data_IF_631985803653
#
_entry.id   IF_631985803653
#
_cell.length_a   1.000
_cell.length_b   1.000
_cell.length_c   1.000
_cell.angle_alpha   90.00
_cell.angle_beta   90.00
_cell.angle_gamma   90.00
#
_symmetry.space_group_name_H-M   'P 1'
#
loop_
_entity.id
_entity.type
_entity.pdbx_description
1 polymer ?
#
# COMPACT_ATOMS: atom_id res chain seq x y z
N UNK A 1 -1.32 -17.73 7.94
CA UNK A 1 -0.22 -16.11 8.04
C UNK A 1 0.67 -15.87 8.69
N UNK A 2 1.92 -15.95 8.56
CA UNK A 2 2.94 -15.66 9.72
C UNK A 2 2.99 -14.05 9.65
N UNK A 3 2.81 -13.70 11.35
CA UNK A 3 2.91 -12.22 11.72
C UNK A 3 3.96 -11.91 11.68
N UNK A 4 4.31 -10.60 10.92
CA UNK A 4 6.25 -10.69 11.41
C UNK A 4 6.12 -10.17 12.63
N UNK A 5 6.81 -10.53 13.66
CA UNK A 5 7.61 -10.88 14.96
C UNK A 5 8.45 -10.95 15.12
N UNK A 6 9.22 -11.08 14.36
CA UNK A 6 11.25 -11.66 14.21
C UNK A 6 11.67 -10.77 14.99
N UNK A 7 12.79 -10.30 15.78
CA UNK A 7 13.56 -9.62 16.19
C UNK A 7 14.56 -9.28 15.53
N UNK A 8 14.83 -10.54 14.59
CA UNK A 8 16.01 -10.21 14.00
C UNK A 8 15.56 -8.89 12.27
N UNK A 9 14.46 -8.58 12.07
CA UNK A 9 13.98 -7.71 11.03
C UNK A 9 14.18 -8.49 9.58
N UNK A 10 14.39 -9.69 9.56
CA UNK A 10 14.24 -10.62 8.30
C UNK A 10 12.83 -11.29 8.61
N UNK A 11 12.50 -11.47 7.19
CA UNK A 11 11.15 -12.40 6.93
C UNK A 11 11.56 -13.93 7.22
N UNK A 12 10.40 -14.66 7.26
CA UNK A 12 10.59 -16.31 7.16
C UNK A 12 10.98 -16.53 5.69
N UNK A 13 11.18 -15.49 4.60
CA UNK A 13 11.56 -15.50 3.20
C UNK A 13 13.21 -15.23 3.31
N UNK A 14 13.68 -15.15 4.44
CA UNK A 14 15.46 -14.65 4.24
C UNK A 14 15.22 -13.25 4.31
N UNK A 15 14.26 -12.16 4.14
CA UNK A 15 14.48 -10.81 3.87
C UNK A 15 14.31 -9.87 4.52
N UNK A 16 15.24 -8.70 4.44
CA UNK A 16 15.60 -7.53 5.69
C UNK A 16 14.30 -6.84 5.22
N UNK A 17 13.69 -6.25 6.50
CA UNK A 17 12.67 -5.53 6.44
C UNK A 17 12.96 -4.32 5.57
N UNK A 18 12.03 -3.96 5.11
CA UNK A 18 12.67 -2.39 4.23
C UNK A 18 13.19 -2.70 2.63
N UNK A 19 13.55 -4.10 1.98
CA UNK A 19 14.28 -4.39 1.29
C UNK A 19 13.61 -5.03 0.21
N UNK A 20 12.28 -5.25 0.76
CA UNK A 20 11.52 -5.83 -0.48
C UNK A 20 10.90 -4.91 -1.38
N UNK A 21 10.93 -3.31 -1.20
CA UNK A 21 10.44 -2.34 -2.13
C UNK A 21 11.48 -1.45 -2.39
N UNK A 22 11.57 -1.26 -3.61
CA UNK A 22 11.91 0.11 -3.96
C UNK A 22 10.85 1.34 -3.84
N UNK A 23 11.56 2.49 -3.43
CA UNK A 23 10.91 3.54 -3.51
C UNK A 23 10.82 4.62 -5.06
N UNK A 24 10.23 4.56 -5.60
CA UNK A 24 9.58 5.12 -7.20
C UNK A 24 9.75 6.72 -7.15
N UNK A 25 8.96 7.05 -6.09
CA UNK A 25 8.71 8.85 -5.46
C UNK A 25 8.44 9.10 -4.29
N UNK A 26 8.79 10.32 -3.60
CA UNK A 26 7.97 10.38 -2.31
C UNK A 26 7.19 11.93 -2.55
N UNK A 27 6.25 12.55 -1.94
CA UNK A 27 5.74 13.85 -1.47
C UNK A 27 4.76 13.49 -0.25
N UNK A 28 5.74 14.45 0.37
CA UNK A 28 5.64 14.16 2.01
C UNK A 28 5.61 13.18 2.33
N UNK A 29 4.72 12.72 3.01
CA UNK A 29 3.56 11.41 4.39
C UNK A 29 4.20 10.66 3.03
N UNK A 30 3.80 10.56 1.61
CA UNK A 30 3.04 9.89 0.41
C UNK A 30 4.16 8.77 -0.15
N UNK A 31 4.92 8.07 -0.27
CA UNK A 31 5.87 6.68 -0.58
C UNK A 31 5.06 6.36 -1.78
N UNK A 32 5.97 6.23 -2.62
CA UNK A 32 5.19 5.46 -3.75
C UNK A 32 6.80 4.21 -3.61
N UNK A 33 5.73 3.37 -4.28
CA UNK A 33 6.96 2.18 -3.92
C UNK A 33 6.58 0.95 -4.75
N UNK A 34 7.00 0.04 -5.19
CA UNK A 34 7.49 -1.05 -6.00
C UNK A 34 7.64 -2.20 -5.32
N UNK A 35 7.28 -3.32 -5.54
CA UNK A 35 7.66 -4.72 -5.33
C UNK A 35 8.57 -4.95 -6.02
N UNK A 36 9.60 -5.71 -5.18
CA UNK A 36 11.04 -6.14 -5.97
C UNK A 36 10.99 -7.66 -6.39
N UNK A 37 10.40 -8.48 -5.97
CA UNK A 37 10.28 -9.69 -6.43
C UNK A 37 9.40 -10.36 -6.81
N UNK A 38 8.17 -9.49 -6.98
CA UNK A 38 7.53 -10.64 -8.35
C UNK A 38 6.47 -9.25 -9.01
N UNK A 39 5.93 -9.56 -10.47
CA UNK A 39 5.60 -8.57 -10.97
C UNK A 39 3.89 -8.42 -10.53
N UNK A 40 3.55 -9.65 -9.41
CA UNK A 40 2.16 -8.97 -8.37
C UNK A 40 2.03 -7.49 -7.52
N UNK A 41 1.94 -6.98 -7.89
CA UNK A 41 1.71 -5.63 -6.69
C UNK A 41 1.66 -6.17 -5.34
N UNK A 42 2.33 -6.29 -4.46
CA UNK A 42 2.13 -6.65 -2.81
C UNK A 42 2.10 -5.32 -2.51
N UNK A 43 1.62 -5.08 -1.22
CA UNK A 43 1.01 -4.08 -0.12
C UNK A 43 2.01 -4.23 0.91
N UNK A 44 2.92 -3.16 1.12
CA UNK A 44 3.09 -3.22 2.96
C UNK A 44 2.41 -3.51 4.14
N UNK A 45 3.10 -4.53 4.81
CA UNK A 45 1.70 -5.00 5.77
C UNK A 45 2.49 -3.98 7.20
N UNK A 46 3.36 -3.20 7.40
CA UNK A 46 4.24 -2.75 8.33
C UNK A 46 4.66 -1.09 7.78
N UNK A 47 4.65 -0.45 9.06
CA UNK A 47 5.69 0.89 8.36
C UNK A 47 6.32 1.16 9.61
N UNK A 48 7.84 2.21 8.85
CA UNK A 48 8.52 2.61 10.51
C UNK A 48 8.13 3.33 10.54
N UNK A 49 7.90 4.18 9.21
CA UNK A 49 7.31 5.66 9.84
C UNK A 49 5.90 5.97 10.21
N UNK A 50 5.62 6.74 11.40
CA UNK A 50 4.37 7.37 12.14
C UNK A 50 3.41 7.80 10.78
N UNK A 51 2.18 7.54 10.63
CA UNK A 51 1.29 7.89 9.56
C UNK A 51 1.70 8.12 8.17
N UNK A 52 3.08 7.16 7.88
CA UNK A 52 3.33 7.15 6.50
C UNK A 52 1.87 6.53 6.18
N UNK A 53 1.84 7.25 4.24
CA UNK A 53 1.12 6.61 3.44
C UNK A 53 1.89 5.99 2.49
N UNK A 54 1.51 4.68 2.02
CA UNK A 54 2.39 3.66 0.87
C UNK A 54 1.29 3.63 -0.32
N UNK A 55 1.98 4.15 -1.54
CA UNK A 55 1.85 3.80 -2.66
C UNK A 55 1.63 3.12 -3.69
N UNK A 56 1.29 1.47 -3.82
CA UNK A 56 2.05 0.67 -4.66
C UNK A 56 1.93 0.89 -6.25
N UNK A 57 2.91 0.97 -6.51
CA UNK A 57 2.58 0.84 -8.08
C UNK A 57 3.31 -0.30 -8.74
N UNK A 58 2.10 -0.96 -9.89
CA UNK A 58 2.20 -2.02 -10.45
C UNK A 58 3.29 -2.35 -11.43
N UNK A 59 3.70 -3.58 -11.92
CA UNK A 59 5.00 -3.49 -13.34
C UNK A 59 4.88 -2.90 -14.39
N UNK A 60 3.12 -2.36 -14.35
CA UNK A 60 2.63 -1.70 -15.81
C UNK A 60 2.83 -0.33 -15.30
N UNK A 61 3.48 0.51 -14.24
CA UNK A 61 3.56 1.98 -13.63
C UNK A 61 2.13 2.48 -13.36
N UNK A 62 1.78 1.42 -13.29
CA UNK A 62 -0.38 2.21 -12.91
C UNK A 62 -0.22 1.44 -11.26
N UNK A 63 -0.95 3.18 -10.44
CA UNK A 63 -1.50 3.10 -9.16
C UNK A 63 -2.20 1.78 -8.91
N UNK A 64 -1.55 1.28 -8.06
CA UNK A 64 -2.54 -0.21 -7.82
C UNK A 64 -3.30 -0.07 -6.61
N UNK A 65 -2.89 0.09 -5.49
CA UNK A 65 -3.02 0.68 -4.25
C UNK A 65 -2.91 1.50 -3.52
N UNK A 66 -3.48 1.81 -2.54
CA UNK A 66 -3.00 2.98 -1.18
C UNK A 66 -3.38 2.19 0.47
N UNK A 67 -2.11 2.33 0.98
CA UNK A 67 -2.43 1.71 2.43
C UNK A 67 -1.87 2.49 3.75
N UNK A 68 -2.74 2.64 4.27
CA UNK A 68 -2.78 3.10 5.70
C UNK A 68 -2.32 1.85 7.02
N UNK A 69 -1.37 3.09 7.81
CA UNK A 69 -1.25 2.30 9.54
C UNK A 69 -1.89 3.08 10.48
N UNK A 70 -2.09 2.14 11.10
CA UNK A 70 -2.17 2.69 12.81
C UNK A 70 -1.24 3.05 13.62
N UNK A 71 -1.56 3.41 14.84
CA UNK A 71 -0.35 4.25 15.58
C UNK A 71 0.54 3.05 16.32
N UNK A 72 0.48 1.77 15.77
CA UNK A 72 0.90 1.01 15.85
C UNK A 72 2.33 0.08 14.66
N UNK A 73 1.95 1.03 13.66
CA UNK A 73 2.52 1.28 12.02
C UNK A 73 2.01 0.11 11.91
N UNK A 74 1.30 -0.58 12.13
CA UNK A 74 0.44 -2.11 10.86
C UNK A 74 -0.22 -1.37 10.67
N UNK A 75 -0.66 -2.29 9.41
CA UNK A 75 -1.75 -1.63 8.27
C UNK A 75 -3.03 -1.69 8.72
N UNK A 76 -3.56 -0.84 8.64
CA UNK A 76 -5.09 -0.66 9.24
C UNK A 76 -6.46 -0.91 8.10
N UNK A 77 -5.69 -0.40 7.27
CA UNK A 77 -6.31 0.08 5.90
C UNK A 77 -5.54 -0.15 3.83
N UNK A 78 -6.33 -0.94 3.03
CA UNK A 78 -6.17 -0.99 1.94
C UNK A 78 -7.07 -0.33 1.25
N UNK A 79 -7.18 0.36 0.31
CA UNK A 79 -7.75 1.06 -1.13
C UNK A 79 -6.92 0.46 -2.18
N UNK A 80 -7.76 -0.75 -3.16
CA UNK A 80 -7.67 -1.38 -4.03
C UNK A 80 -7.92 -0.60 -5.29
N UNK A 81 -7.57 -0.21 -6.32
CA UNK A 81 -7.65 0.29 -7.74
C UNK A 81 -7.83 -0.38 -8.72
N UNK A 82 -6.66 -1.46 -8.68
CA UNK A 82 -6.58 -2.31 -9.85
C UNK A 82 -7.34 -3.82 -10.04
N UNK A 83 -7.24 -4.62 -8.63
CA UNK A 83 -8.21 -5.26 -8.34
C UNK A 83 -9.49 -5.83 -8.18
N UNK A 84 -10.17 -6.20 -8.74
CA UNK A 84 -11.51 -6.36 -8.03
C UNK A 84 -11.66 -7.47 -7.34
N UNK A 85 -12.51 -7.38 -6.39
CA UNK A 85 -13.17 -7.99 -5.15
C UNK A 85 -14.89 -8.49 -5.76
N UNK A 86 -15.04 -9.46 -5.21
CA UNK A 86 -16.88 -9.71 -5.49
C UNK A 86 -16.86 -8.84 -6.74
N UNK A 87 -16.39 -8.48 -7.58
CA UNK A 87 -17.06 -7.52 -8.95
C UNK A 87 -17.23 -6.26 -8.52
N UNK A 88 -16.60 -5.68 -7.42
CA UNK A 88 -16.43 -4.21 -6.81
C UNK A 88 -14.86 -3.77 -7.14
N UNK A 89 -14.82 -2.80 -7.75
CA UNK A 89 -13.31 -2.16 -8.33
C UNK A 89 -13.74 -0.66 -8.44
N UNK A 90 -13.17 0.27 -7.93
CA UNK A 90 -12.55 0.31 -6.89
C UNK A 90 -13.49 -0.44 -5.60
N UNK A 91 -12.32 -0.85 -4.51
CA UNK A 91 -12.93 -0.88 -2.89
C UNK A 91 -11.41 -1.09 -1.90
N UNK A 92 -12.33 -0.61 -0.62
CA UNK A 92 -11.09 -0.74 0.47
C UNK A 92 -10.98 -2.14 1.67
N UNK A 93 -10.95 -2.57 1.72
CA UNK A 93 -10.20 -3.59 3.15
C UNK A 93 -9.96 -2.80 4.50
N UNK A 94 -10.86 -3.37 5.37
CA UNK A 94 -9.95 -2.93 6.37
C UNK A 94 -9.41 -4.02 7.76
N UNK A 95 -8.69 -3.60 8.37
CA UNK A 95 -7.74 -4.38 9.67
C UNK A 95 -6.36 -4.72 8.89
N UNK A 96 -5.60 -5.58 9.45
CA UNK A 96 -4.25 -6.07 9.14
C UNK A 96 -4.14 -7.15 8.00
N UNK A 97 -5.27 -8.03 8.58
CA UNK A 97 -5.36 -9.52 7.29
C UNK A 97 -6.47 -8.88 6.38
N UNK A 98 -6.47 -9.95 5.36
CA UNK A 98 -7.59 -9.82 4.26
C UNK A 98 -8.81 -9.94 5.08
N UNK A 99 -10.22 -9.45 4.54
CA UNK A 99 -11.52 -9.41 5.16
C UNK A 99 -11.85 -8.38 6.95
N UNK A 100 -10.23 -9.06 7.14
CA UNK A 100 -11.15 -8.80 9.13
C UNK A 100 -11.85 -8.02 9.50
N UNK A 101 -12.35 -6.92 9.17
CA UNK A 101 -13.19 -6.33 8.93
C UNK A 101 -13.79 -5.58 7.75
N UNK A 102 -14.00 -6.43 7.02
CA UNK A 102 -14.64 -6.55 5.28
C UNK A 102 -14.59 -5.76 4.62
N UNK A 103 -15.04 -5.46 3.39
CA UNK A 103 -14.63 -4.83 2.29
C UNK A 103 -16.12 -3.38 2.55
N UNK A 104 -15.51 -2.37 2.12
CA UNK A 104 -16.19 -1.52 1.92
C UNK A 104 -16.20 -0.45 0.26
N UNK A 105 -17.48 0.41 0.37
CA UNK A 105 -16.85 1.07 -0.96
C UNK A 105 -16.02 2.79 -0.64
N UNK A 106 -15.61 3.12 -1.76
CA UNK A 106 -14.96 4.55 -1.65
C UNK A 106 -15.65 5.35 -0.75
N UNK A 107 -15.37 5.77 0.50
CA UNK A 107 -15.75 7.16 1.39
C UNK A 107 -15.35 8.51 0.41
N UNK A 108 -15.70 9.59 0.55
CA UNK A 108 -15.88 11.05 -0.27
C UNK A 108 -13.88 11.49 -0.06
N UNK A 109 -13.28 11.12 1.55
CA UNK A 109 -12.34 11.18 1.53
C UNK A 109 -11.47 10.06 1.19
N UNK A 110 -11.38 9.22 0.58
CA UNK A 110 -10.67 7.92 -0.08
C UNK A 110 -10.97 8.64 -1.54
N UNK A 111 -11.98 8.60 -2.26
CA UNK A 111 -11.66 9.23 -3.42
C UNK A 111 -10.80 10.67 -3.62
N UNK A 112 -11.09 11.70 -3.04
CA UNK A 112 -9.84 12.55 -2.74
C UNK A 112 -8.85 12.04 -2.79
N UNK A 113 -7.85 11.45 -1.58
CA UNK A 113 -6.57 10.74 -1.56
C UNK A 113 -6.51 9.99 -3.06
N UNK A 114 -7.42 9.08 -3.75
CA UNK A 114 -7.43 9.00 -4.69
C UNK A 114 -6.66 9.56 -6.07
N UNK A 115 -7.60 10.84 -6.06
CA UNK A 115 -7.20 11.88 -6.99
C UNK A 115 -5.93 12.44 -6.97
N UNK A 116 -5.57 12.82 -5.34
CA UNK A 116 -4.31 13.40 -5.50
C UNK A 116 -3.03 12.06 -5.62
N UNK A 117 -3.32 11.01 -5.10
CA UNK A 117 -2.16 10.06 -5.70
C UNK A 117 -1.67 10.05 -6.63
N UNK A 118 -2.80 10.05 -7.79
CA UNK A 118 -2.97 9.44 -9.29
C UNK A 118 -2.71 11.08 -9.81
N UNK A 119 -2.68 12.00 -9.23
CA UNK A 119 -2.26 13.75 -9.82
C UNK A 119 -0.55 13.75 -9.63
N UNK A 120 -0.01 13.50 -8.23
CA UNK A 120 1.46 13.19 -7.88
C UNK A 120 1.96 12.63 -8.64
N UNK A 121 1.52 10.95 -9.25
CA UNK A 121 2.08 10.08 -9.89
C UNK A 121 2.34 10.51 -11.29
N UNK A 122 0.96 10.85 -12.08
CA UNK A 122 0.92 10.56 -13.47
C UNK A 122 1.54 12.11 -13.67
N UNK A 123 1.50 12.99 -13.08
CA UNK A 123 2.67 14.53 -12.76
C UNK A 123 3.67 15.06 -12.32
N UNK A 124 4.09 13.88 -11.91
CA UNK A 124 5.73 13.75 -11.20
C UNK A 124 6.43 14.72 -11.93
N UNK A 125 6.79 14.23 -13.17
CA UNK A 125 7.76 14.87 -14.34
C UNK A 125 7.63 16.63 -14.52
N UNK A 126 6.62 17.19 -14.35
CA UNK A 126 6.00 18.39 -15.12
C UNK A 126 5.69 19.24 -13.53
N UNK A 127 6.94 18.77 -13.15
CA UNK A 127 6.90 20.23 -11.88
C UNK A 127 8.08 20.99 -11.91
#
# INVERSE_FOLDING_TARGET
>A
MGGRGSSSGISDKGKVYGTEYSTLYQSGNIKFVRYNDSTSAKTPMETMTKGRVYVTINAKDEVSSITYYDNTNKRKRQIDLTHAHNGKKPHTHHGYIHDENGTTGLTVEEKKMIDKVKNEWYNRYNK
#
